data_IF_922298451634
#
_entry.id   IF_922298451634
#
_cell.length_a   1.000
_cell.length_b   1.000
_cell.length_c   1.000
_cell.angle_alpha   90.00
_cell.angle_beta   90.00
_cell.angle_gamma   90.00
#
_symmetry.space_group_name_H-M   'P 1'
#
loop_
_entity.id
_entity.type
_entity.pdbx_description
1 polymer ?
#
# COMPACT_ATOMS: atom_id res chain seq x y z
N UNK A 1 61.89 -21.81 -16.52
CA UNK A 1 60.86 -21.53 -17.68
C UNK A 1 59.47 -22.46 -17.54
N UNK A 2 59.52 -23.74 -17.24
CA UNK A 2 58.45 -24.35 -16.97
C UNK A 2 57.03 -23.87 -15.95
N UNK A 3 58.08 -23.23 -14.53
CA UNK A 3 57.57 -22.65 -13.63
C UNK A 3 56.68 -21.21 -13.99
N UNK A 4 57.06 -20.39 -14.70
CA UNK A 4 56.68 -19.11 -15.36
C UNK A 4 55.65 -19.16 -16.26
N UNK A 5 55.49 -20.31 -17.20
CA UNK A 5 54.52 -20.40 -18.35
C UNK A 5 53.30 -20.80 -17.15
N UNK A 6 53.42 -22.00 -16.11
CA UNK A 6 52.41 -22.32 -15.26
C UNK A 6 51.87 -21.21 -14.44
N UNK A 7 52.65 -19.95 -14.26
CA UNK A 7 51.78 -19.16 -12.90
C UNK A 7 51.07 -18.13 -14.43
N UNK A 8 51.72 -17.46 -15.67
CA UNK A 8 50.90 -17.50 -16.36
C UNK A 8 49.70 -18.05 -17.12
N UNK A 9 49.37 -18.95 -16.96
CA UNK A 9 48.07 -20.16 -17.42
C UNK A 9 47.39 -20.03 -16.20
N UNK A 10 47.84 -19.67 -14.67
CA UNK A 10 46.78 -19.45 -13.72
C UNK A 10 46.39 -18.12 -13.95
N UNK A 11 47.40 -17.59 -13.58
CA UNK A 11 46.96 -16.24 -13.98
C UNK A 11 45.64 -15.70 -15.06
N UNK A 12 45.62 -16.54 -15.86
CA UNK A 12 44.86 -16.45 -17.27
C UNK A 12 43.66 -16.70 -16.96
N UNK A 13 43.26 -18.06 -16.15
CA UNK A 13 42.26 -18.98 -15.74
C UNK A 13 41.69 -17.87 -14.60
N UNK A 14 43.04 -17.11 -13.92
CA UNK A 14 41.81 -16.78 -12.52
C UNK A 14 41.73 -15.41 -13.43
N UNK A 15 41.71 -14.30 -14.16
CA UNK A 15 41.42 -13.44 -15.23
C UNK A 15 40.19 -14.07 -15.58
N UNK A 16 39.81 -15.01 -16.54
CA UNK A 16 38.86 -15.61 -16.93
C UNK A 16 37.00 -15.67 -15.90
N UNK A 17 37.92 -16.14 -15.01
CA UNK A 17 37.15 -16.61 -13.62
C UNK A 17 36.48 -15.29 -12.97
N UNK A 18 37.31 -14.42 -13.08
CA UNK A 18 36.86 -12.95 -12.18
C UNK A 18 36.44 -12.53 -13.24
N UNK A 19 36.40 -12.52 -14.48
CA UNK A 19 35.50 -11.81 -15.66
C UNK A 19 34.28 -12.27 -15.51
N UNK A 20 34.56 -13.75 -15.66
CA UNK A 20 32.97 -13.87 -15.74
C UNK A 20 32.04 -13.96 -14.82
N UNK A 21 32.60 -14.00 -13.06
CA UNK A 21 31.95 -13.39 -12.02
C UNK A 21 31.57 -12.00 -11.77
N UNK A 22 32.35 -10.91 -12.46
CA UNK A 22 32.27 -9.57 -12.57
C UNK A 22 31.03 -9.66 -13.82
N UNK A 23 30.40 -9.98 -14.66
CA UNK A 23 29.68 -10.21 -15.73
C UNK A 23 28.43 -10.63 -15.11
N UNK A 24 28.19 -11.65 -14.80
CA UNK A 24 27.42 -12.14 -13.83
C UNK A 24 26.72 -11.56 -12.55
N UNK A 25 27.19 -10.88 -11.90
CA UNK A 25 26.87 -9.78 -10.79
C UNK A 25 26.37 -8.38 -11.71
N UNK A 26 26.93 -8.37 -12.78
CA UNK A 26 26.37 -6.93 -13.51
C UNK A 26 25.26 -7.30 -14.15
N UNK A 27 25.18 -8.19 -14.57
CA UNK A 27 23.76 -8.72 -15.25
C UNK A 27 22.98 -8.73 -13.98
N UNK A 28 23.38 -8.95 -12.80
CA UNK A 28 22.06 -9.19 -11.87
C UNK A 28 21.88 -7.96 -11.46
N UNK A 29 22.74 -6.80 -11.15
CA UNK A 29 22.40 -5.74 -10.68
C UNK A 29 22.01 -5.06 -11.84
N UNK A 30 21.71 -4.95 -13.34
CA UNK A 30 20.98 -4.59 -14.12
C UNK A 30 19.68 -5.25 -13.99
N UNK A 31 19.08 -6.40 -13.73
CA UNK A 31 17.87 -6.75 -13.49
C UNK A 31 17.52 -6.15 -12.55
N UNK A 32 18.11 -6.20 -11.31
CA UNK A 32 17.83 -5.19 -10.01
C UNK A 32 17.45 -3.63 -10.57
N UNK A 33 18.33 -3.02 -11.49
CA UNK A 33 17.98 -1.57 -11.26
C UNK A 33 16.92 -1.48 -12.21
N UNK A 34 16.44 -2.66 -13.27
CA UNK A 34 15.52 -2.48 -14.04
C UNK A 34 14.03 -2.87 -12.87
N UNK A 35 14.22 -3.60 -12.31
CA UNK A 35 13.27 -4.44 -11.67
C UNK A 35 12.60 -2.79 -10.96
N UNK A 36 14.11 -1.99 -10.39
CA UNK A 36 13.43 -0.46 -9.63
C UNK A 36 13.26 0.88 -10.69
N UNK A 37 12.28 0.63 -11.30
CA UNK A 37 12.22 1.97 -12.25
C UNK A 37 11.91 3.23 -11.64
N UNK A 38 12.94 4.30 -11.51
CA UNK A 38 12.65 5.65 -10.77
C UNK A 38 11.66 6.18 -11.04
N UNK A 39 10.70 5.99 -12.57
CA UNK A 39 9.67 6.53 -13.08
C UNK A 39 8.60 5.90 -11.97
N UNK A 40 8.45 4.53 -11.52
CA UNK A 40 7.96 3.81 -11.01
C UNK A 40 7.55 4.07 -9.95
N UNK A 41 9.25 4.73 -9.14
CA UNK A 41 8.94 5.11 -7.55
C UNK A 41 8.55 6.18 -7.04
N UNK A 42 8.81 7.23 -8.41
CA UNK A 42 7.69 8.49 -8.66
C UNK A 42 6.37 8.30 -8.85
N UNK A 43 6.05 7.49 -9.34
CA UNK A 43 4.27 7.18 -9.68
C UNK A 43 3.67 6.76 -8.10
N UNK A 44 4.43 5.40 -7.74
CA UNK A 44 4.26 5.62 -6.19
C UNK A 44 3.91 6.28 -5.50
N UNK A 45 5.22 7.07 -5.19
CA UNK A 45 5.01 8.52 -4.11
C UNK A 45 3.97 9.56 -4.73
N UNK A 46 3.69 9.79 -6.00
CA UNK A 46 2.48 10.34 -6.10
C UNK A 46 1.30 10.04 -5.81
N UNK A 47 1.13 8.50 -5.64
CA UNK A 47 -0.15 8.11 -5.36
C UNK A 47 -0.19 7.82 -4.23
N UNK A 48 0.82 7.66 -3.13
CA UNK A 48 0.97 8.23 -1.93
C UNK A 48 0.38 9.12 -1.29
N UNK A 49 1.23 10.76 -1.95
CA UNK A 49 0.98 12.11 -1.73
C UNK A 49 -0.37 12.26 -1.83
N UNK A 50 -0.96 11.65 -3.06
CA UNK A 50 -2.70 11.89 -3.48
C UNK A 50 -3.75 11.39 -2.05
N UNK A 51 -3.16 10.22 -1.65
CA UNK A 51 -4.04 9.36 -0.69
C UNK A 51 -3.63 9.99 0.32
N UNK A 52 -2.62 10.53 0.83
CA UNK A 52 -2.07 11.51 2.58
C UNK A 52 -3.11 12.73 2.34
N UNK A 53 -2.78 13.70 0.97
CA UNK A 53 -4.06 14.63 0.79
C UNK A 53 -5.23 14.49 0.92
N UNK A 54 -5.68 13.52 0.20
CA UNK A 54 -7.16 12.80 0.61
C UNK A 54 -7.42 13.11 2.18
N UNK A 55 -6.51 12.11 2.73
CA UNK A 55 -6.92 12.09 3.92
C UNK A 55 -6.93 13.10 5.21
N UNK A 56 -5.87 14.05 4.70
CA UNK A 56 -5.97 15.46 5.47
C UNK A 56 -6.93 16.27 4.86
N UNK A 57 -7.37 15.88 3.41
CA UNK A 57 -8.44 16.88 3.08
C UNK A 57 -10.12 16.48 4.26
N UNK A 58 -10.29 15.19 4.15
CA UNK A 58 -11.07 14.56 5.09
C UNK A 58 -11.14 15.42 6.74
N UNK A 59 -9.71 15.03 7.13
CA UNK A 59 -9.31 15.93 8.33
C UNK A 59 -10.23 17.05 8.74
N UNK A 60 -9.40 17.64 7.55
CA UNK A 60 -10.08 19.63 7.50
C UNK A 60 -11.46 19.71 7.32
N UNK A 61 -11.54 19.04 6.68
CA UNK A 61 -13.55 18.69 6.66
C UNK A 61 -14.34 18.60 8.00
N UNK A 62 -13.28 17.41 8.54
CA UNK A 62 -14.41 17.07 10.08
C UNK A 62 -14.01 18.18 11.18
N UNK A 63 -13.47 19.19 11.07
CA UNK A 63 -12.67 20.40 11.63
C UNK A 63 -14.02 21.44 11.47
N UNK A 64 -14.30 21.34 10.28
CA UNK A 64 -15.21 22.78 9.58
C UNK A 64 -16.60 22.16 10.35
N UNK A 65 -17.56 22.96 10.44
CA UNK A 65 -18.91 22.94 11.22
C UNK A 65 -19.69 22.81 9.64
N UNK A 66 -19.08 23.80 8.67
CA UNK A 66 -20.08 23.87 7.50
C UNK A 66 -20.25 23.01 6.20
N UNK A 67 -19.31 21.73 6.76
CA UNK A 67 -19.24 20.67 5.57
C UNK A 67 -20.25 19.88 5.87
N UNK A 68 -20.90 19.39 4.55
CA UNK A 68 -22.37 18.54 4.52
C UNK A 68 -21.39 16.79 4.57
N UNK A 69 -22.65 16.34 5.00
CA UNK A 69 -22.25 14.94 5.26
C UNK A 69 -22.29 14.06 3.41
N UNK A 70 -23.08 14.67 3.05
CA UNK A 70 -22.51 14.10 1.31
C UNK A 70 -21.30 14.37 0.91
N UNK A 71 -20.86 15.70 1.29
CA UNK A 71 -19.15 16.20 0.80
C UNK A 71 -18.33 14.82 1.38
N UNK A 72 -19.00 14.94 2.53
CA UNK A 72 -17.39 13.78 3.33
C UNK A 72 -17.55 12.75 3.05
N UNK A 73 -18.98 11.55 2.45
CA UNK A 73 -19.44 10.89 1.64
C UNK A 73 -18.38 10.56 0.26
N UNK A 74 -18.38 11.56 -0.60
CA UNK A 74 -17.79 11.79 -1.98
C UNK A 74 -16.20 11.65 -1.49
N UNK A 75 -15.71 12.71 -0.64
CA UNK A 75 -14.36 12.69 -0.23
C UNK A 75 -14.09 11.25 0.23
N UNK A 76 -14.39 10.51 1.00
CA UNK A 76 -14.16 8.89 1.43
C UNK A 76 -14.06 8.12 0.59
N UNK A 77 -15.39 8.21 -0.75
CA UNK A 77 -15.33 7.08 -1.67
C UNK A 77 -14.22 7.47 -2.55
N UNK A 78 -13.44 8.43 -2.63
CA UNK A 78 -12.96 9.09 -3.63
C UNK A 78 -11.08 8.19 -2.30
N UNK A 79 -10.76 8.84 -1.71
CA UNK A 79 -10.12 8.03 -0.37
C UNK A 79 -9.92 6.67 -0.87
N UNK A 80 -11.00 5.90 -0.64
CA UNK A 80 -10.55 4.34 -0.42
C UNK A 80 -10.94 3.76 -2.22
N UNK A 81 -11.05 4.52 -2.76
CA UNK A 81 -10.43 4.57 -4.46
C UNK A 81 -9.30 4.64 -4.69
N UNK A 82 -8.78 5.26 -4.38
CA UNK A 82 -7.20 5.66 -4.45
C UNK A 82 -6.38 4.71 -3.62
N UNK A 83 -7.35 4.17 -2.48
CA UNK A 83 -5.87 3.62 -1.91
C UNK A 83 -6.11 2.17 -2.80
N UNK A 84 -7.28 1.62 -2.71
CA UNK A 84 -7.57 0.53 -3.37
C UNK A 84 -6.47 0.05 -4.58
N UNK A 85 -6.58 1.74 -5.83
CA UNK A 85 -5.68 1.38 -6.54
C UNK A 85 -4.20 1.66 -6.30
N UNK A 86 -3.84 1.68 -4.96
CA UNK A 86 -2.62 1.65 -4.68
C UNK A 86 -2.07 0.73 -4.23
N UNK A 87 -3.12 -0.03 -4.08
CA UNK A 87 -2.28 -1.29 -3.09
C UNK A 87 -2.57 -2.29 -3.81
N UNK A 88 -3.41 -1.80 -5.22
CA UNK A 88 -3.23 -2.96 -6.25
C UNK A 88 -2.10 -2.70 -7.03
N UNK A 89 -1.10 -1.83 -7.39
CA UNK A 89 0.05 -1.42 -7.67
C UNK A 89 1.15 -1.92 -7.10
N UNK A 90 0.90 -1.35 -5.33
CA UNK A 90 2.38 -2.37 -4.74
C UNK A 90 2.44 -3.57 -4.61
N UNK A 91 0.83 -4.63 -4.70
CA UNK A 91 0.97 -5.59 -4.65
C UNK A 91 1.62 -6.48 -5.91
N UNK A 92 1.15 -4.90 -6.76
CA UNK A 92 1.57 -6.07 -8.14
C UNK A 92 3.19 -5.98 -8.48
N UNK A 93 3.85 -4.64 -7.72
CA UNK A 93 5.07 -4.14 -8.05
C UNK A 93 6.00 -5.06 -7.00
N UNK A 94 6.01 -5.83 -6.06
CA UNK A 94 6.24 -6.07 -4.65
C UNK A 94 6.11 -7.46 -4.14
N UNK A 95 4.95 -7.77 -4.54
CA UNK A 95 4.59 -9.24 -4.46
C UNK A 95 3.94 -8.99 -2.54
N UNK A 96 3.97 -7.92 -2.30
CA UNK A 96 3.39 -7.86 -0.63
C UNK A 96 2.95 -6.53 -0.45
N UNK A 97 1.99 -6.35 -0.01
CA UNK A 97 1.68 -5.42 1.09
C UNK A 97 1.76 -4.75 2.42
N UNK A 98 2.18 -3.87 2.77
CA UNK A 98 2.26 -3.85 4.14
C UNK A 98 1.51 -3.15 4.73
N UNK A 99 0.35 -4.32 5.40
CA UNK A 99 -1.22 -3.99 6.24
C UNK A 99 -1.14 -3.15 7.16
N UNK A 100 -0.02 -3.15 7.76
CA UNK A 100 0.19 -2.35 9.13
C UNK A 100 0.25 -0.63 8.37
N UNK A 101 1.02 -0.41 7.68
CA UNK A 101 0.53 0.88 7.17
C UNK A 101 -0.61 1.49 6.35
N UNK A 102 -1.63 0.23 5.69
CA UNK A 102 -2.20 0.75 4.95
C UNK A 102 -3.61 0.57 6.34
N UNK A 103 -3.58 0.27 7.26
CA UNK A 103 -4.46 0.11 8.70
C UNK A 103 -4.31 1.49 9.30
N UNK A 104 -2.81 2.42 9.39
CA UNK A 104 -2.57 3.52 10.16
C UNK A 104 -3.20 4.31 9.19
N UNK A 105 -2.97 4.16 7.71
CA UNK A 105 -3.60 5.29 6.73
C UNK A 105 -5.07 5.35 7.33
N UNK A 106 -5.52 4.43 6.99
CA UNK A 106 -7.47 4.10 7.09
C UNK A 106 -7.90 4.75 8.53
N UNK A 107 -7.10 4.69 9.10
CA UNK A 107 -7.48 4.73 10.64
C UNK A 107 -7.91 6.05 11.11
N UNK A 108 -6.97 6.75 10.55
CA UNK A 108 -6.76 8.46 10.56
C UNK A 108 -8.30 8.83 9.38
N UNK A 109 -8.41 8.29 8.93
CA UNK A 109 -9.72 8.75 7.69
C UNK A 109 -10.81 8.03 8.99
N UNK A 110 -11.17 7.08 9.09
CA UNK A 110 -11.98 6.55 9.80
C UNK A 110 -12.37 7.29 11.44
N UNK A 111 -11.72 7.94 12.06
CA UNK A 111 -11.40 9.17 12.82
C UNK A 111 -11.83 10.44 12.43
N UNK A 112 -11.52 10.93 11.49
CA UNK A 112 -11.43 12.54 10.91
C UNK A 112 -13.36 12.18 10.56
N UNK A 113 -14.30 11.16 9.85
CA UNK A 113 -15.52 10.43 9.73
C UNK A 113 -16.17 10.82 10.95
N UNK A 114 -15.45 9.88 11.83
CA UNK A 114 -16.48 10.13 13.34
C UNK A 114 -16.97 11.65 13.84
N UNK A 115 -15.65 12.30 13.17
CA UNK A 115 -15.83 13.93 14.21
C UNK A 115 -16.73 14.46 13.56
N UNK A 116 -16.48 14.51 11.81
CA UNK A 116 -17.60 14.68 10.82
C UNK A 116 -19.16 14.04 10.77
N UNK A 117 -19.29 13.39 12.07
CA UNK A 117 -20.59 12.94 12.34
C UNK A 117 -21.02 11.20 11.50
N UNK A 118 -20.40 10.81 10.99
CA UNK A 118 -20.52 10.34 10.04
C UNK A 118 -21.17 8.73 10.60
N UNK A 119 -22.06 7.69 10.15
CA UNK A 119 -22.36 6.58 10.84
C UNK A 119 -21.29 5.34 10.28
N UNK A 120 -20.35 4.75 10.95
CA UNK A 120 -19.72 3.69 10.72
C UNK A 120 -20.36 2.59 9.29
N UNK A 121 -21.75 2.18 9.30
CA UNK A 121 -22.53 1.86 8.43
C UNK A 121 -21.78 2.63 7.26
N UNK A 122 -22.00 3.78 6.62
CA UNK A 122 -21.53 3.89 5.71
C UNK A 122 -20.23 4.24 5.20
N UNK A 123 -19.23 4.68 5.94
CA UNK A 123 -17.94 3.73 5.78
C UNK A 123 -17.86 2.86 5.44
N UNK A 124 -18.39 1.87 6.33
CA UNK A 124 -18.19 0.31 5.59
C UNK A 124 -18.49 0.04 4.03
N UNK A 125 -19.56 0.46 4.17
CA UNK A 125 -20.48 -0.44 2.88
C UNK A 125 -19.11 0.64 1.77
N UNK A 126 -19.10 2.02 1.70
CA UNK A 126 -17.88 2.60 0.71
C UNK A 126 -16.74 1.73 0.83
N UNK A 127 -15.97 1.39 1.99
CA UNK A 127 -14.97 0.59 1.96
C UNK A 127 -15.07 -0.74 1.19
N UNK A 128 -15.87 -1.49 1.05
CA UNK A 128 -16.33 -2.72 0.81
C UNK A 128 -16.79 -2.52 -0.69
N UNK A 129 -17.08 -1.16 -1.29
CA UNK A 129 -17.63 -0.78 -2.30
C UNK A 129 -16.38 -0.52 -3.29
N UNK A 130 -15.39 -0.20 -2.28
CA UNK A 130 -14.05 0.69 -3.17
C UNK A 130 -12.82 -0.40 -2.78
N UNK A 131 -12.60 -1.03 -1.70
CA UNK A 131 -11.75 -1.78 -1.58
C UNK A 131 -11.87 -3.25 -2.10
N UNK A 132 -12.97 -3.60 -2.17
CA UNK A 132 -13.37 -4.82 -2.44
C UNK A 132 -12.76 -6.02 -1.43
N UNK A 133 -12.07 -6.83 -2.23
CA UNK A 133 -11.40 -7.95 -0.74
C UNK A 133 -10.68 -8.02 0.11
N UNK A 134 -10.09 -6.48 -0.01
CA UNK A 134 -8.66 -6.29 0.35
C UNK A 134 -9.35 -5.01 1.59
N UNK A 135 -10.68 -5.12 1.60
CA UNK A 135 -11.74 -3.98 3.03
C UNK A 135 -10.47 -4.10 4.00
N UNK A 136 -11.22 -6.06 4.40
CA UNK A 136 -11.12 -6.83 5.35
C UNK A 136 -9.62 -6.33 6.10
N UNK A 137 -8.46 -6.16 5.19
CA UNK A 137 -6.93 -5.95 5.87
C UNK A 137 -6.78 -4.66 6.11
N UNK A 138 -7.35 -3.81 4.94
CA UNK A 138 -7.26 -2.41 4.70
C UNK A 138 -7.55 -1.42 6.60
N UNK A 139 -8.64 -1.92 7.12
CA UNK A 139 -9.44 -1.43 8.36
C UNK A 139 -9.08 -2.22 9.55
N UNK A 140 -8.61 -1.52 10.46
CA UNK A 140 -7.99 -2.23 11.94
C UNK A 140 -9.67 -2.14 12.63
N UNK A 141 -10.12 -3.31 12.85
CA UNK A 141 -11.08 -3.29 13.83
C UNK A 141 -10.70 -2.96 15.19
N UNK A 142 -9.54 -3.06 16.09
CA UNK A 142 -9.70 -1.86 16.91
C UNK A 142 -10.19 -0.62 17.13
N UNK A 143 -9.74 0.01 15.73
CA UNK A 143 -10.53 1.41 15.59
C UNK A 143 -11.99 1.31 15.83
N UNK A 144 -12.36 0.47 14.76
CA UNK A 144 -13.81 0.51 14.59
C UNK A 144 -14.60 0.19 16.04
N UNK A 145 -13.47 -0.44 17.16
CA UNK A 145 -14.11 -0.61 18.51
C UNK A 145 -14.24 0.49 19.19
N UNK A 146 -12.68 0.98 18.82
CA UNK A 146 -12.73 2.46 19.92
C UNK A 146 -13.48 3.46 19.57
N UNK A 147 -13.28 3.83 17.82
CA UNK A 147 -14.26 5.18 17.55
C UNK A 147 -16.23 4.71 17.62
N UNK A 148 -16.41 3.72 17.56
CA UNK A 148 -17.52 3.59 17.12
C UNK A 148 -18.73 2.37 17.93
N UNK A 149 -17.66 1.73 18.48
CA UNK A 149 -17.82 0.62 20.15
C UNK A 149 -18.37 -0.75 18.83
N UNK A 150 -18.86 -1.51 19.78
CA UNK A 150 -18.95 -3.34 19.66
C UNK A 150 -20.25 -3.60 18.85
N UNK A 151 -21.12 -3.12 18.26
CA UNK A 151 -21.75 -3.05 18.01
C UNK A 151 -21.90 -2.83 16.02
N UNK A 152 -20.68 -1.86 15.70
CA UNK A 152 -20.42 -1.39 14.60
C UNK A 152 -19.28 -2.51 14.11
N UNK A 153 -18.47 -2.99 15.02
CA UNK A 153 -17.74 -3.55 15.26
C UNK A 153 -18.19 -5.15 14.61
N UNK A 154 -19.45 -5.69 15.15
CA UNK A 154 -20.39 -6.82 14.51
C UNK A 154 -20.89 -6.67 13.71
N UNK A 155 -21.11 -5.78 12.96
CA UNK A 155 -21.77 -5.08 11.84
C UNK A 155 -20.39 -4.86 10.60
N UNK A 156 -19.32 -4.63 11.04
CA UNK A 156 -18.04 -4.96 10.36
C UNK A 156 -18.09 -6.68 9.76
N UNK A 157 -17.83 -7.71 10.85
CA UNK A 157 -17.26 -8.50 10.85
C UNK A 157 -18.00 -9.15 9.96
N UNK A 158 -19.87 -9.06 9.92
CA UNK A 158 -20.88 -9.59 9.34
C UNK A 158 -20.69 -9.46 7.84
N UNK A 159 -20.54 -7.87 7.48
CA UNK A 159 -20.31 -7.49 6.12
C UNK A 159 -18.91 -8.12 5.18
N UNK A 160 -17.80 -8.50 6.03
CA UNK A 160 -16.61 -8.90 5.64
C UNK A 160 -16.83 -10.20 5.46
N UNK A 161 -17.39 -11.00 6.16
CA UNK A 161 -17.58 -12.07 6.38
C UNK A 161 -18.81 -12.87 5.56
N UNK A 162 -19.89 -11.81 4.69
CA UNK A 162 -20.85 -11.83 3.66
C UNK A 162 -20.32 -11.76 1.84
N UNK A 163 -19.32 -10.58 2.05
CA UNK A 163 -18.34 -10.43 1.13
C UNK A 163 -17.09 -11.18 0.54
N UNK A 164 -16.46 -12.26 1.77
CA UNK A 164 -15.79 -13.60 1.30
C UNK A 164 -16.38 -14.52 0.50
N UNK A 165 -17.48 -15.16 0.62
CA UNK A 165 -18.24 -16.19 0.06
C UNK A 165 -18.22 -15.67 -1.33
N UNK A 166 -17.41 -16.86 -2.50
CA UNK A 166 -17.55 -16.91 -3.70
C UNK A 166 -19.20 -16.90 -3.97
#
# INVERSE_FOLDING_TARGET
MASEERLLDEVRRLREEISGKIQELEERVKKLEDAISPSRIVSISWRIARVEASAHRILSMARNTLVSVPDMERDLRDYFADLGSLVEVIRGETGAVSWDLVKSCTSVAIHAAKTAGLPFRIIANIAIDKLGEVAADAIDEKVIKEVYGLVDLDYWRRLVAGYKRP
#
